data_IF_661065663375
#
_entry.id   IF_661065663375
#
_cell.length_a   1.000
_cell.length_b   1.000
_cell.length_c   1.000
_cell.angle_alpha   90.00
_cell.angle_beta   90.00
_cell.angle_gamma   90.00
#
_symmetry.space_group_name_H-M   'P 1'
#
loop_
_entity.id
_entity.type
_entity.pdbx_description
1 polymer ?
#
# COMPACT_ATOMS: atom_id res chain seq x y z
N UNK A 1 -8.72 -8.56 15.63
CA UNK A 1 -9.07 -8.91 14.39
C UNK A 1 -9.98 -8.02 13.00
N UNK A 2 -10.21 -7.18 14.06
CA UNK A 2 -11.03 -5.89 12.92
C UNK A 2 -9.78 -4.56 12.57
N UNK A 3 -8.87 -4.75 12.52
CA UNK A 3 -7.76 -3.97 12.24
C UNK A 3 -7.22 -4.28 10.63
N UNK A 4 -7.26 -6.19 10.45
CA UNK A 4 -6.37 -6.35 9.14
C UNK A 4 -7.96 -6.37 8.12
N UNK A 5 -9.14 -6.68 9.06
CA UNK A 5 -10.44 -6.53 7.60
C UNK A 5 -10.58 -4.56 7.34
N UNK A 6 -10.19 -3.90 8.32
CA UNK A 6 -10.58 -2.72 8.02
C UNK A 6 -9.27 -2.10 6.78
N UNK A 7 -7.84 -3.09 6.67
CA UNK A 7 -6.82 -2.69 6.32
C UNK A 7 -7.14 -3.68 4.61
N UNK A 8 -7.94 -4.74 4.64
CA UNK A 8 -7.84 -5.50 3.51
C UNK A 8 -9.18 -4.67 2.74
N UNK A 9 -10.45 -3.97 3.39
CA UNK A 9 -11.51 -3.22 2.48
C UNK A 9 -10.80 -2.14 1.96
N UNK A 10 -9.89 -1.19 2.98
CA UNK A 10 -9.12 -0.37 2.22
C UNK A 10 -8.04 -0.47 0.76
N UNK A 11 -7.22 -1.21 1.37
CA UNK A 11 -6.57 -1.86 0.05
C UNK A 11 -7.28 -2.00 -1.19
N UNK A 12 -8.61 -2.84 -1.01
CA UNK A 12 -9.48 -3.41 -1.61
C UNK A 12 -10.10 -2.20 -2.78
N UNK A 13 -10.55 -1.15 -1.72
CA UNK A 13 -11.03 0.29 -2.03
C UNK A 13 -9.88 0.65 -3.17
N UNK A 14 -8.72 1.11 -2.84
CA UNK A 14 -8.11 1.61 -3.65
C UNK A 14 -8.18 0.98 -5.28
N UNK A 15 -7.18 -0.59 -5.10
CA UNK A 15 -7.34 -0.92 -6.36
C UNK A 15 -8.57 -1.10 -6.87
N UNK A 16 -9.92 -1.19 -7.03
CA UNK A 16 -10.73 -1.11 -7.10
C UNK A 16 -10.93 0.41 -8.03
N UNK A 17 -10.75 1.52 -7.80
CA UNK A 17 -10.43 2.53 -7.87
C UNK A 17 -9.51 2.59 -9.20
N UNK A 18 -8.51 1.45 -9.18
CA UNK A 18 -7.56 1.94 -9.93
C UNK A 18 -7.82 1.20 -11.27
N UNK A 19 -8.49 0.24 -11.51
CA UNK A 19 -8.96 -0.82 -12.36
C UNK A 19 -9.90 -0.86 -12.71
N UNK A 20 -11.09 -0.41 -11.79
CA UNK A 20 -12.35 -0.48 -12.72
C UNK A 20 -12.31 1.19 -13.71
N UNK A 21 -12.92 0.94 -14.76
CA UNK A 21 -12.80 1.61 -15.82
C UNK A 21 -13.95 2.96 -15.49
N UNK A 22 -14.96 2.89 -14.58
CA UNK A 22 -16.01 3.99 -14.24
C UNK A 22 -14.83 4.77 -13.17
N UNK A 23 -14.33 4.20 -12.32
CA UNK A 23 -14.11 4.98 -11.51
C UNK A 23 -12.64 6.01 -12.38
N UNK A 24 -11.69 5.50 -13.04
CA UNK A 24 -10.41 5.64 -13.47
C UNK A 24 -10.99 6.89 -14.05
N UNK A 25 -11.81 6.89 -14.94
CA UNK A 25 -12.66 8.42 -15.65
C UNK A 25 -12.81 9.52 -14.42
N UNK A 26 -12.92 8.93 -13.33
CA UNK A 26 -13.87 10.46 -11.93
C UNK A 26 -12.33 10.46 -11.61
N UNK A 27 -11.54 9.52 -11.15
CA UNK A 27 -10.30 10.10 -10.48
C UNK A 27 -9.06 10.43 -10.82
N UNK A 28 -9.16 10.43 -12.74
CA UNK A 28 -8.01 10.45 -13.49
C UNK A 28 -6.68 9.75 -13.35
N UNK A 29 -7.22 8.39 -12.74
CA UNK A 29 -5.84 7.13 -12.19
C UNK A 29 -6.03 6.68 -13.61
N UNK A 30 -4.58 6.33 -13.57
CA UNK A 30 -3.77 5.50 -14.46
C UNK A 30 -3.74 4.29 -14.38
N UNK A 31 -4.18 2.96 -15.15
CA UNK A 31 -3.76 1.60 -14.44
C UNK A 31 -1.80 1.47 -14.31
N UNK A 32 -1.58 1.24 -13.08
CA UNK A 32 -0.38 0.93 -12.78
C UNK A 32 -0.01 -0.71 -13.59
N UNK A 33 1.35 -0.22 -14.01
CA UNK A 33 2.30 -1.27 -14.73
C UNK A 33 2.82 -2.24 -14.06
N UNK A 34 2.95 -3.71 -14.11
CA UNK A 34 3.85 -4.25 -13.11
C UNK A 34 4.82 -4.03 -12.81
N UNK A 35 5.70 -3.16 -13.40
CA UNK A 35 7.43 -2.76 -12.66
C UNK A 35 7.08 -1.69 -12.16
N UNK A 36 5.92 -0.84 -12.19
CA UNK A 36 5.39 0.46 -10.96
C UNK A 36 5.32 -0.17 -9.86
N UNK A 37 4.24 -1.38 -9.71
CA UNK A 37 4.37 -2.12 -8.32
C UNK A 37 5.49 -2.19 -8.02
N UNK A 38 6.43 -3.38 -8.92
CA UNK A 38 7.57 -3.64 -8.05
C UNK A 38 8.30 -2.27 -7.11
N UNK A 39 8.29 -1.50 -7.55
CA UNK A 39 9.03 0.07 -6.98
C UNK A 39 8.13 0.08 -5.53
N UNK A 40 6.78 -0.09 -5.89
CA UNK A 40 6.30 0.75 -5.09
C UNK A 40 6.45 -0.42 -3.62
N UNK A 41 6.35 -1.53 -4.09
CA UNK A 41 6.72 -2.35 -2.58
C UNK A 41 8.12 -2.57 -2.52
N UNK A 42 8.88 -2.16 -3.16
CA UNK A 42 10.64 -2.15 -2.60
C UNK A 42 10.72 -1.24 -2.26
N UNK A 43 10.20 -0.07 -1.89
CA UNK A 43 10.01 1.29 -1.12
C UNK A 43 9.31 1.22 0.12
N UNK A 44 8.15 0.69 -0.18
CA UNK A 44 7.06 0.31 1.02
C UNK A 44 7.90 -1.04 2.28
N UNK A 45 8.82 -1.99 1.58
CA UNK A 45 9.66 -2.81 2.26
C UNK A 45 10.74 -1.84 2.98
N UNK A 46 11.36 -0.93 2.43
CA UNK A 46 12.39 -0.07 3.12
C UNK A 46 11.69 0.91 4.18
N UNK A 47 10.59 1.18 4.25
CA UNK A 47 9.70 1.78 5.22
C UNK A 47 9.56 0.80 6.30
N UNK A 48 9.10 0.03 6.21
CA UNK A 48 8.98 -1.44 6.79
C UNK A 48 10.05 -2.23 7.53
N UNK A 49 11.49 -2.15 6.93
CA UNK A 49 12.49 -2.47 7.99
C UNK A 49 12.80 -1.18 8.31
N UNK A 50 12.76 0.22 8.30
CA UNK A 50 13.09 1.24 9.04
C UNK A 50 12.62 1.43 10.22
N UNK A 51 11.43 1.16 10.21
CA UNK A 51 9.86 1.16 11.30
C UNK A 51 10.49 -0.04 12.37
N UNK A 52 10.93 -0.98 11.30
CA UNK A 52 11.19 -2.68 12.71
C UNK A 52 11.97 -1.98 13.83
N UNK A 53 13.36 -1.58 12.44
CA UNK A 53 14.44 -1.38 13.19
C UNK A 53 14.57 0.10 14.07
N UNK A 54 13.62 0.55 13.56
CA UNK A 54 13.60 2.12 15.11
C UNK A 54 12.45 1.31 16.14
N UNK A 55 11.69 0.08 15.99
CA UNK A 55 10.98 -0.12 17.27
C UNK A 55 11.72 -1.14 18.14
N UNK A 56 13.34 -1.56 17.20
CA UNK A 56 13.55 -2.71 18.11
C UNK A 56 14.96 -1.83 19.23
N UNK A 57 15.21 -0.62 18.04
CA UNK A 57 15.96 -0.03 18.83
C UNK A 57 15.43 0.78 19.83
N UNK A 58 14.41 1.41 19.83
CA UNK A 58 13.43 2.32 20.94
C UNK A 58 12.99 1.18 21.99
N UNK A 59 12.81 -0.49 21.76
CA UNK A 59 12.40 -1.14 23.12
C UNK A 59 13.64 -1.48 24.17
N UNK A 60 15.38 -1.28 23.15
CA UNK A 60 16.22 -1.25 24.25
C UNK A 60 16.80 -0.10 25.36
N UNK A 61 15.50 0.57 25.32
CA UNK A 61 16.00 1.87 26.40
C UNK A 61 14.37 1.85 27.54
#
# INVERSE_FOLDING_TARGET
MYLLGAVTISIGALVAIMYVPTFQGIFHTSAINFGQWMIIVFFSGIISLINSVYILLSHKH
#
